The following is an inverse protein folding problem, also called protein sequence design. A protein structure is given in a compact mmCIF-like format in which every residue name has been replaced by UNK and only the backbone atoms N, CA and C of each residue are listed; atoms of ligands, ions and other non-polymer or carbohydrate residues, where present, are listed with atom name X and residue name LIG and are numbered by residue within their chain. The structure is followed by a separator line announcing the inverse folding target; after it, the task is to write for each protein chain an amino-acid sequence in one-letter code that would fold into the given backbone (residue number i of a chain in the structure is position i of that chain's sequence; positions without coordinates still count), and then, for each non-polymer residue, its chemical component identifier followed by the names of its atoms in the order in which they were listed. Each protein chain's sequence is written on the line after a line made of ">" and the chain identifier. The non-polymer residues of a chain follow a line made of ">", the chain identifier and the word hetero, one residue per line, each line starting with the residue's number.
data_IF_290839793936
#
_entry.id   IF_290839793936
#
_cell.length_a   1.000
_cell.length_b   1.000
_cell.length_c   1.000
_cell.angle_alpha   90.00
_cell.angle_beta   90.00
_cell.angle_gamma   90.00
#
_symmetry.space_group_name_H-M   'P 1'
#
loop_
_entity.id
_entity.type
_entity.pdbx_description
1 polymer ?
#
# COMPACT_ATOMS: atom_id res chain seq x y z
N UNK A 1 -10.02 2.89 -5.09
CA UNK A 1 -9.09 2.00 -4.79
C UNK A 1 -7.99 1.75 -5.81
N UNK A 2 -6.69 1.00 -5.16
CA UNK A 2 -5.85 0.27 -5.66
C UNK A 2 -5.51 -1.04 -5.05
N UNK A 3 -5.11 -2.21 -5.66
CA UNK A 3 -5.03 -3.28 -4.51
C UNK A 3 -3.74 -3.73 -5.81
N UNK A 4 -2.11 -4.41 -4.62
CA UNK A 4 -1.93 -4.86 -5.07
C UNK A 4 -1.10 -6.26 -4.91
N UNK A 5 -1.05 -7.26 -5.15
CA UNK A 5 -0.87 -8.49 -4.90
C UNK A 5 0.76 -8.77 -4.84
N UNK A 6 1.66 -9.03 -3.82
CA UNK A 6 3.55 -9.37 -3.80
C UNK A 6 3.12 -10.91 -3.27
N UNK A 7 3.86 -11.59 -3.98
CA UNK A 7 4.58 -13.04 -3.62
C UNK A 7 6.09 -12.90 -2.97
N UNK A 8 5.85 -13.69 -1.38
CA UNK A 8 7.04 -13.30 -0.72
C UNK A 8 7.27 -14.86 -0.48
N UNK A 9 8.81 -15.00 -0.71
CA UNK A 9 9.19 -16.86 -0.78
C UNK A 9 10.53 -16.78 0.41
N UNK A 10 10.14 -17.06 1.61
CA UNK A 10 11.12 -16.87 2.68
C UNK A 10 12.22 -17.71 2.48
N UNK A 11 13.27 -17.58 3.17
CA UNK A 11 14.19 -18.61 2.52
C UNK A 11 14.19 -19.99 2.70
N UNK A 12 13.82 -19.85 4.34
CA UNK A 12 12.99 -21.57 4.84
C UNK A 12 11.73 -21.72 5.39
N UNK A 13 11.05 -21.51 4.41
CA UNK A 13 8.97 -21.46 4.36
C UNK A 13 8.48 -21.61 2.85
N UNK A 14 7.33 -21.44 3.68
CA UNK A 14 6.16 -21.84 1.99
C UNK A 14 5.99 -20.34 1.75
N UNK A 15 5.99 -19.96 0.37
CA UNK A 15 5.17 -18.73 -0.42
C UNK A 15 4.34 -18.47 0.09
N UNK A 16 3.63 -17.24 0.63
CA UNK A 16 2.92 -16.88 0.99
C UNK A 16 2.41 -15.13 0.05
N UNK A 17 1.45 -14.96 -0.18
CA UNK A 17 0.58 -13.84 -0.87
C UNK A 17 0.35 -12.74 0.21
N UNK A 18 0.79 -11.37 -0.20
CA UNK A 18 0.87 -10.12 0.55
C UNK A 18 -0.41 -9.38 -0.33
N UNK A 19 -0.91 -8.63 -0.05
CA UNK A 19 -1.87 -8.16 0.10
C UNK A 19 -2.27 -6.48 0.29
N UNK A 20 -1.57 -5.47 -0.87
CA UNK A 20 -1.43 -4.02 -0.46
C UNK A 20 -2.94 -3.00 -0.86
N UNK A 21 -3.67 -2.61 -0.55
CA UNK A 21 -4.56 -1.94 -0.57
C UNK A 21 -4.12 -0.49 -0.29
N UNK A 22 -4.06 0.13 -1.23
CA UNK A 22 -4.13 1.85 -1.17
C UNK A 22 -5.79 2.31 -1.66
N UNK A 23 -5.91 2.56 -0.33
CA UNK A 23 -8.07 3.00 -0.58
C UNK A 23 -7.53 4.73 -1.20
N UNK A 24 -8.87 5.06 -1.37
CA UNK A 24 -9.27 6.68 -2.21
C UNK A 24 -8.63 7.97 -1.04
N UNK A 25 -7.94 8.49 -1.36
CA UNK A 25 -7.15 9.96 -0.75
C UNK A 25 -8.51 10.53 -0.21
N UNK A 26 -8.76 11.18 1.07
CA UNK A 26 -10.31 11.52 1.83
C UNK A 26 -9.69 12.99 2.26
N UNK A 27 -10.02 14.23 2.26
CA UNK A 27 -9.66 14.97 2.30
C UNK A 27 -10.36 15.18 4.06
N UNK A 28 -9.18 15.98 4.92
CA UNK A 28 -9.26 16.13 6.17
C UNK A 28 -9.86 17.62 6.39
N UNK A 29 -10.55 18.03 7.25
CA UNK A 29 -10.49 19.27 7.76
C UNK A 29 -9.51 20.24 7.52
N UNK A 30 -10.25 21.49 7.19
CA UNK A 30 -8.92 22.90 6.83
C UNK A 30 -7.68 23.14 7.90
N UNK A 31 -8.45 22.25 9.37
CA UNK A 31 -7.35 22.96 10.12
C UNK A 31 -6.07 22.26 10.41
N UNK A 32 -6.16 20.93 9.63
CA UNK A 32 -4.87 20.18 9.60
C UNK A 32 -3.62 20.46 8.30
N UNK A 33 -2.41 20.16 8.78
CA UNK A 33 -1.47 21.05 8.63
C UNK A 33 -1.40 19.83 6.67
N UNK A 34 -1.82 18.83 6.81
CA UNK A 34 -2.12 18.22 5.62
C UNK A 34 -3.31 17.48 5.69
N UNK A 35 -3.98 18.11 4.74
CA UNK A 35 -5.25 18.09 3.66
C UNK A 35 -5.78 16.95 3.05
N UNK A 36 -4.36 15.87 2.63
CA UNK A 36 -5.08 14.46 2.51
C UNK A 36 -5.01 13.62 3.20
N UNK A 37 -5.41 12.57 3.34
CA UNK A 37 -5.16 11.81 4.11
C UNK A 37 -5.62 10.32 3.23
N UNK A 38 -4.77 9.00 3.72
CA UNK A 38 -5.12 8.07 2.27
C UNK A 38 -4.81 6.78 3.54
N UNK A 39 -5.80 5.64 3.20
CA UNK A 39 -5.48 4.61 4.22
C UNK A 39 -5.17 3.64 3.44
N UNK A 40 -3.50 2.92 4.09
CA UNK A 40 -3.26 1.81 3.34
C UNK A 40 -2.72 0.60 4.18
N UNK A 41 -4.26 -0.43 3.67
CA UNK A 41 -3.56 -1.88 4.16
C UNK A 41 -2.94 -2.60 4.09
N UNK A 42 -1.55 -3.52 4.83
CA UNK A 42 -0.60 -4.05 4.28
C UNK A 42 -0.99 -5.18 5.10
N UNK A 43 -1.26 -6.27 5.08
CA UNK A 43 -1.71 -7.77 5.32
C UNK A 43 -2.85 -7.45 6.29
N UNK A 44 -3.59 -6.88 5.97
CA UNK A 44 -5.02 -6.31 6.86
C UNK A 44 -4.51 -5.58 8.26
N UNK A 45 -3.54 -5.09 7.99
CA UNK A 45 -3.08 -3.95 8.98
C UNK A 45 -3.13 -2.23 8.15
N UNK A 46 -3.80 -1.63 8.98
CA UNK A 46 -4.37 -0.15 8.12
C UNK A 46 -3.10 0.48 8.96
N UNK A 47 -3.19 1.31 8.12
CA UNK A 47 -2.02 2.69 8.11
C UNK A 47 -2.74 3.97 7.76
N UNK A 48 -2.24 4.97 8.18
CA UNK A 48 -2.54 6.59 7.62
C UNK A 48 -1.69 6.85 7.29
N UNK A 49 -1.30 7.62 5.84
CA UNK A 49 -0.39 8.56 5.62
C UNK A 49 -0.84 9.58 4.89
N UNK A 50 -0.28 10.67 4.95
CA UNK A 50 -0.77 12.20 5.10
C UNK A 50 -0.04 12.94 3.93
N UNK A 51 -0.72 13.67 2.97
CA UNK A 51 -0.19 14.37 1.35
C UNK A 51 -0.93 15.98 1.79
N UNK A 52 -0.17 16.93 0.84
CA UNK A 52 -0.76 18.02 0.75
C UNK A 52 -2.25 18.22 -0.39
N UNK A 53 -1.68 17.40 -1.26
CA UNK A 53 -2.62 16.76 -2.41
C UNK A 53 -3.00 15.38 -2.22
N UNK A 54 -3.80 15.02 -3.01
CA UNK A 54 -4.64 13.56 -2.79
C UNK A 54 -3.61 12.68 -3.64
N UNK A 55 -2.42 13.07 -4.64
CA UNK A 55 -1.43 12.29 -5.18
C UNK A 55 -0.38 12.17 -4.42
N UNK A 56 0.30 13.06 -3.85
CA UNK A 56 1.05 13.34 -2.50
C UNK A 56 0.74 12.25 -1.49
N UNK A 57 -0.38 12.22 -1.19
CA UNK A 57 -0.92 11.62 -0.41
C UNK A 57 -0.77 9.75 -0.66
N UNK A 58 -0.69 9.37 -2.02
CA UNK A 58 -1.13 8.29 -2.48
C UNK A 58 0.72 7.92 -2.67
N UNK A 59 1.21 8.75 -2.99
CA UNK A 59 2.46 8.64 -2.96
C UNK A 59 3.40 8.11 -1.78
N UNK A 60 3.33 9.28 -0.66
CA UNK A 60 3.28 8.28 0.60
C UNK A 60 3.08 7.49 1.21
N UNK A 61 1.78 6.85 0.80
CA UNK A 61 1.28 5.83 0.97
C UNK A 61 1.92 4.53 0.31
N UNK A 62 2.16 4.59 -0.73
CA UNK A 62 3.03 3.26 -1.53
C UNK A 62 4.22 3.28 -0.82
N UNK A 63 5.29 4.65 -0.79
CA UNK A 63 6.03 4.21 0.08
C UNK A 63 6.36 3.84 1.53
N UNK A 64 5.47 4.25 2.18
CA UNK A 64 5.68 3.25 3.21
C UNK A 64 5.10 2.19 3.14
N UNK A 65 4.27 1.41 2.38
CA UNK A 65 4.01 0.34 1.99
C UNK A 65 5.41 -0.41 1.36
N UNK A 66 6.25 0.27 0.66
CA UNK A 66 7.58 -0.39 0.27
C UNK A 66 8.32 -0.57 1.63
N UNK A 67 8.64 0.39 2.33
CA UNK A 67 9.69 0.49 3.65
C UNK A 67 9.08 -1.00 4.44
N UNK A 68 7.74 -0.82 4.43
CA UNK A 68 7.45 -1.61 5.84
C UNK A 68 7.41 -3.07 4.80
N UNK A 69 7.40 -3.31 3.67
CA UNK A 69 7.55 -4.47 2.89
C UNK A 69 8.63 -5.07 3.00
N UNK A 70 10.10 -3.79 2.82
CA UNK A 70 11.18 -4.65 2.45
C UNK A 70 11.52 -4.68 3.79
N UNK A 71 11.58 -4.13 4.52
CA UNK A 71 11.56 -4.00 6.22
C UNK A 71 11.40 -5.21 6.98
N UNK A 72 10.08 -5.75 6.82
CA UNK A 72 10.06 -7.52 6.82
C UNK A 72 10.21 -8.33 5.75
N UNK A 73 10.45 -8.07 4.56
CA UNK A 73 10.55 -9.33 3.94
C UNK A 73 11.85 -9.01 3.11
N UNK A 74 12.80 -7.84 3.73
CA UNK A 74 14.13 -8.24 2.72
C UNK A 74 13.80 -8.31 1.00
N UNK A 75 15.07 -8.87 0.51
CA UNK A 75 14.64 -9.34 -0.82
C UNK A 75 14.36 -10.20 -1.15
N UNK A 76 13.34 -10.85 -0.54
CA UNK A 76 12.14 -12.13 -0.82
C UNK A 76 11.10 -11.55 -1.33
N UNK A 77 10.90 -10.37 -2.32
CA UNK A 77 10.03 -9.89 -2.41
C UNK A 77 10.12 -9.94 -3.93
N UNK A 78 9.11 -10.86 -4.85
CA UNK A 78 8.54 -10.62 -5.84
C UNK A 78 8.50 -9.29 -6.28
N UNK A 79 8.41 -8.83 -7.54
CA UNK A 79 7.75 -7.73 -7.79
C UNK A 79 6.33 -7.52 -7.93
N UNK A 80 5.04 -7.34 -7.49
CA UNK A 80 3.83 -7.30 -7.91
C UNK A 80 3.62 -7.93 -8.62
N UNK A 81 2.48 -9.28 -8.79
CA UNK A 81 2.17 -9.39 -9.75
C UNK A 81 0.92 -8.11 -10.24
N UNK A 82 0.69 -8.62 -12.01
CA UNK A 82 0.38 -7.07 -12.83
C UNK A 82 -1.13 -7.02 -11.87
N UNK A 83 -1.54 -5.63 -11.89
CA UNK A 83 -2.74 -5.66 -11.05
C UNK A 83 -3.94 -6.19 -11.90
N UNK A 84 -4.64 -7.32 -11.72
CA UNK A 84 -6.47 -8.20 -11.98
C UNK A 84 -7.03 -6.61 -11.94
N UNK A 85 -6.93 -6.19 -13.22
CA UNK A 85 -7.75 -4.32 -13.24
C UNK A 85 -9.10 -5.61 -13.90
N UNK A 86 -10.14 -5.83 -13.08
CA UNK A 86 -11.39 -6.12 -13.28
C UNK A 86 -11.91 -5.92 -14.40
N UNK A 87 -11.77 -6.08 -15.79
CA UNK A 87 -12.36 -5.46 -16.79
C UNK A 87 -13.93 -5.91 -16.14
N UNK A 88 -14.24 -4.71 -16.65
CA UNK A 88 -15.97 -4.30 -16.33
C UNK A 88 -16.73 -5.28 -16.40
N UNK A 89 -17.85 -5.51 -15.47
CA UNK A 89 -18.75 -5.90 -15.53
C UNK A 89 -20.13 -5.22 -15.83
#
# INVERSE_FOLDING_TARGET
>A
MIELTFRVTPDDGEPRDILVRIHEPTRNPPEKEWPWAVTVDLDGRPFTTYGMDPLNAVEHGAQHAAIVLRGIHGDALDPPIEPRMKEGQ
#
